data_IF_307959555594
#
_entry.id   IF_307959555594
#
_cell.length_a   1.000
_cell.length_b   1.000
_cell.length_c   1.000
_cell.angle_alpha   90.00
_cell.angle_beta   90.00
_cell.angle_gamma   90.00
#
_symmetry.space_group_name_H-M   'P 1'
#
loop_
_entity.id
_entity.type
_entity.pdbx_description
1 polymer ?
#
# COMPACT_ATOMS: atom_id res chain seq x y z
N UNK A 1 -15.53 7.44 -8.02
CA UNK A 1 -14.19 6.75 -8.43
C UNK A 1 -14.87 6.50 -10.05
N UNK A 2 -13.96 6.91 -10.96
CA UNK A 2 -14.15 6.89 -12.20
C UNK A 2 -13.00 5.81 -12.61
N UNK A 3 -12.84 4.57 -13.32
CA UNK A 3 -12.63 3.35 -14.13
C UNK A 3 -10.32 3.60 -14.07
N UNK A 4 -10.57 5.05 -14.52
CA UNK A 4 -9.18 5.86 -14.64
C UNK A 4 -8.54 5.81 -13.34
N UNK A 5 -9.61 6.32 -12.24
CA UNK A 5 -8.88 6.65 -10.96
C UNK A 5 -8.41 4.87 -10.31
N UNK A 6 -9.30 4.32 -10.64
CA UNK A 6 -9.13 2.61 -10.44
C UNK A 6 -7.26 2.52 -10.49
N UNK A 7 -7.07 2.79 -12.38
CA UNK A 7 -6.16 2.27 -12.94
C UNK A 7 -4.81 2.63 -12.18
N UNK A 8 -5.04 4.09 -11.78
CA UNK A 8 -4.14 5.03 -11.51
C UNK A 8 -3.73 4.35 -10.15
N UNK A 9 -4.55 4.22 -9.39
CA UNK A 9 -3.59 3.46 -7.87
C UNK A 9 -3.36 2.23 -7.92
N UNK A 10 -4.53 1.40 -8.86
CA UNK A 10 -3.75 -0.19 -8.89
C UNK A 10 -2.42 -0.16 -9.71
N UNK A 11 -2.31 0.90 -10.53
CA UNK A 11 -0.30 1.13 -10.81
C UNK A 11 0.57 1.80 -9.73
N UNK A 12 0.31 2.49 -9.04
CA UNK A 12 0.61 3.39 -8.21
C UNK A 12 1.12 1.89 -7.22
N UNK A 13 0.39 1.33 -6.70
CA UNK A 13 0.49 0.25 -5.65
C UNK A 13 0.98 -0.66 -6.29
N UNK A 14 1.50 -1.12 -7.62
CA UNK A 14 2.20 -1.98 -8.22
C UNK A 14 3.04 -1.78 -8.45
N UNK A 15 3.94 -0.89 -8.61
CA UNK A 15 4.91 0.14 -9.00
C UNK A 15 5.81 -0.12 -7.18
N UNK A 16 5.17 0.23 -6.85
CA UNK A 16 5.38 -0.33 -4.82
C UNK A 16 6.20 -1.36 -4.90
N UNK A 17 5.22 -2.44 -4.97
CA UNK A 17 5.38 -3.99 -4.79
C UNK A 17 6.98 -4.49 -5.63
N UNK A 18 6.74 -3.63 -6.99
CA UNK A 18 7.91 -4.34 -8.07
C UNK A 18 9.39 -3.30 -7.74
N UNK A 19 8.73 -2.14 -6.50
CA UNK A 19 10.39 -1.42 -6.58
C UNK A 19 11.11 -2.41 -5.04
N UNK A 20 10.09 -3.20 -4.59
CA UNK A 20 10.61 -3.23 -3.16
C UNK A 20 10.81 -4.70 -2.87
N UNK A 21 10.41 -5.65 -4.44
CA UNK A 21 10.17 -7.05 -4.82
C UNK A 21 9.62 -7.60 -3.92
N UNK A 22 8.34 -7.10 -3.21
CA UNK A 22 8.00 -7.69 -2.27
C UNK A 22 6.73 -8.33 -2.75
N UNK A 23 6.41 -9.71 -1.94
CA UNK A 23 5.09 -10.21 -2.60
C UNK A 23 3.53 -10.08 -1.97
N UNK A 24 2.54 -9.63 -3.09
CA UNK A 24 1.78 -9.05 -2.74
C UNK A 24 0.52 -9.82 -1.08
N UNK A 25 1.18 -8.97 -0.23
CA UNK A 25 0.44 -9.25 1.14
C UNK A 25 -1.06 -9.05 1.17
N UNK A 26 -2.12 -8.97 1.40
CA UNK A 26 -2.85 -8.81 1.75
C UNK A 26 -3.52 -7.50 2.56
N UNK A 27 -3.15 -7.37 3.67
CA UNK A 27 -2.64 -6.40 4.76
C UNK A 27 -1.43 -5.07 3.82
N UNK A 28 -0.31 -5.15 3.28
CA UNK A 28 0.07 -4.27 3.09
C UNK A 28 -0.98 -3.72 1.76
N UNK A 29 -1.30 -4.65 1.13
CA UNK A 29 -2.66 -4.40 -0.51
C UNK A 29 -3.71 -3.21 0.14
N UNK A 30 -4.34 -3.40 1.47
CA UNK A 30 -4.99 -2.97 1.99
C UNK A 30 -4.70 -1.24 2.68
N UNK A 31 -3.75 -1.59 3.14
CA UNK A 31 -3.10 -0.05 3.58
C UNK A 31 -2.14 0.43 2.19
N UNK A 32 -1.23 -0.01 1.73
CA UNK A 32 -1.34 1.57 0.43
C UNK A 32 -2.25 1.84 -0.42
N UNK A 33 -3.35 0.84 -1.09
CA UNK A 33 -4.17 1.30 -1.40
C UNK A 33 -5.66 2.49 -0.53
N UNK A 34 -5.75 2.30 0.54
CA UNK A 34 -5.81 3.60 1.64
C UNK A 34 -5.12 4.38 1.55
N UNK A 35 -3.60 4.58 1.27
CA UNK A 35 -2.74 5.33 1.21
C UNK A 35 -2.84 6.01 -0.13
N UNK A 36 -3.00 5.49 -1.19
CA UNK A 36 -3.01 5.85 -2.32
C UNK A 36 -4.42 6.84 -2.86
N UNK A 37 -5.55 6.24 -2.17
CA UNK A 37 -6.50 7.13 -2.16
C UNK A 37 -6.68 8.46 -1.66
N UNK A 38 -6.06 8.34 -0.28
CA UNK A 38 -5.70 9.98 0.27
C UNK A 38 -4.75 10.56 -0.49
N UNK A 39 -3.79 9.92 -1.24
CA UNK A 39 -2.59 11.01 -1.88
C UNK A 39 -3.68 11.37 -3.18
N UNK A 40 -4.61 10.44 -3.78
CA UNK A 40 -5.54 11.20 -4.48
C UNK A 40 -6.12 12.23 -4.14
N UNK A 41 -6.75 11.95 -3.25
CA UNK A 41 -8.19 13.02 -2.46
C UNK A 41 -7.12 14.73 -2.53
N UNK A 42 -5.60 14.50 -1.75
CA UNK A 42 -4.87 15.28 -1.86
C UNK A 42 -4.30 16.34 -3.12
N UNK A 43 -4.69 15.70 -4.33
CA UNK A 43 -4.26 16.36 -5.41
C UNK A 43 -3.70 15.27 -6.55
N UNK A 44 -2.83 13.89 -5.90
CA UNK A 44 -1.99 13.59 -6.39
C UNK A 44 -2.56 12.39 -7.44
N UNK A 45 -3.08 12.76 -8.86
CA UNK A 45 -3.46 12.06 -9.69
C UNK A 45 -2.57 11.87 -10.76
N UNK A 46 -1.76 11.11 -10.60
CA UNK A 46 -0.29 10.41 -11.35
C UNK A 46 0.18 9.44 -10.75
N UNK A 47 0.37 8.21 -11.32
CA UNK A 47 0.51 7.01 -11.28
C UNK A 47 1.89 7.34 -10.64
N UNK A 48 3.19 8.02 -11.12
CA UNK A 48 4.58 8.29 -10.25
C UNK A 48 4.08 8.34 -9.13
N UNK A 49 3.97 9.72 -9.19
CA UNK A 49 3.41 10.78 -7.92
C UNK A 49 3.07 10.08 -7.01
N UNK A 50 2.15 9.03 -6.96
CA UNK A 50 1.49 8.46 -5.93
C UNK A 50 2.60 7.08 -5.61
N UNK A 51 2.82 6.55 -6.50
CA UNK A 51 4.24 5.44 -6.38
C UNK A 51 4.86 5.90 -5.68
N UNK A 52 5.83 7.06 -6.15
CA UNK A 52 6.54 7.68 -5.55
C UNK A 52 6.17 8.23 -4.47
N UNK A 53 5.30 9.01 -3.17
CA UNK A 53 4.79 9.21 -2.34
C UNK A 53 4.37 7.88 -1.64
N UNK A 54 4.30 6.75 -2.04
CA UNK A 54 4.44 5.55 -1.18
C UNK A 54 5.24 5.12 -1.38
N UNK A 55 6.28 4.68 -2.06
CA UNK A 55 8.00 4.45 -2.09
C UNK A 55 7.97 5.23 -0.68
N UNK A 56 8.83 6.78 -0.94
CA UNK A 56 8.85 7.31 0.68
C UNK A 56 8.68 7.41 1.66
N UNK A 57 7.31 7.57 1.79
CA UNK A 57 6.29 7.44 2.37
C UNK A 57 5.87 6.17 3.69
N UNK A 58 6.06 4.86 2.66
CA UNK A 58 5.72 3.48 3.61
C UNK A 58 7.28 3.14 2.70
N UNK A 59 8.48 2.92 3.75
CA UNK A 59 9.51 2.38 3.16
C UNK A 59 9.53 0.83 3.55
N UNK A 60 9.70 0.08 2.45
CA UNK A 60 9.54 -1.75 2.96
C UNK A 60 8.49 -2.07 3.87
N UNK A 61 8.42 -3.68 4.15
CA UNK A 61 7.99 -4.18 5.03
C UNK A 61 8.04 -3.61 6.39
N UNK A 62 7.42 -3.11 6.81
CA UNK A 62 7.27 -2.62 8.29
C UNK A 62 6.86 -4.46 8.92
N UNK A 63 8.29 -4.33 9.84
CA UNK A 63 8.25 -5.72 10.38
C UNK A 63 7.00 -5.60 11.23
N UNK A 64 6.43 -7.20 10.48
CA UNK A 64 5.07 -7.07 10.86
C UNK A 64 5.15 -7.88 12.40
N UNK A 65 5.87 -6.75 13.64
CA UNK A 65 5.34 -7.32 15.12
C UNK A 65 4.13 -6.76 15.20
N UNK A 66 2.93 -6.94 14.09
CA UNK A 66 1.73 -7.32 14.77
C UNK A 66 2.08 -8.86 15.13
N UNK A 67 2.82 -9.23 16.77
CA UNK A 67 2.15 -10.12 17.11
C UNK A 67 0.80 -10.43 16.66
N UNK A 68 0.15 -11.16 16.03
CA UNK A 68 0.27 -12.07 15.94
C UNK A 68 -0.26 -12.98 17.76
N UNK A 69 -0.41 -11.93 18.66
CA UNK A 69 -1.14 -12.61 19.93
C UNK A 69 -1.59 -13.79 19.53
N UNK A 70 -1.22 -14.72 18.88
CA UNK A 70 -1.74 -16.29 18.89
C UNK A 70 -2.41 -16.30 19.91
N UNK A 71 -3.80 -16.55 19.71
CA UNK A 71 -4.80 -17.02 21.00
C UNK A 71 -4.10 -18.03 21.05
N UNK A 72 -3.04 -18.01 22.44
CA UNK A 72 -2.78 -19.11 23.29
C UNK A 72 -3.67 -19.04 24.52
N UNK A 73 -4.16 -19.38 24.78
CA UNK A 73 -5.21 -20.38 25.55
C UNK A 73 -3.87 -20.34 27.14
N UNK A 74 -5.31 -19.68 28.18
CA UNK A 74 -5.46 -19.93 28.96
C UNK A 74 -6.55 -21.14 29.65
N UNK A 75 -5.41 -22.18 29.95
CA UNK A 75 -6.43 -23.72 30.28
C UNK A 75 -7.33 -23.04 31.63
#
# INVERSE_FOLDING_TARGET
>A
MQDTDLLILSRAVQQWYLYYDIDPDDQASTLLNRAAVALFDQGHRSVEGIATMLIENYIGPWPVTMNAQGSKTIQ
#
